data_IF_275175872627
#
_entry.id   IF_275175872627
#
_cell.length_a   1.000
_cell.length_b   1.000
_cell.length_c   1.000
_cell.angle_alpha   90.00
_cell.angle_beta   90.00
_cell.angle_gamma   90.00
#
_symmetry.space_group_name_H-M   'P 1'
#
loop_
_entity.id
_entity.type
_entity.pdbx_description
1 polymer ?
#
# COMPACT_ATOMS: atom_id res chain seq x y z
N UNK A 1 46.50 -7.05 53.10
CA UNK A 1 46.53 -6.72 51.88
C UNK A 1 46.06 -7.97 50.98
N UNK A 2 45.84 -8.93 50.88
CA UNK A 2 45.30 -9.66 49.96
C UNK A 2 43.70 -9.49 49.79
N UNK A 3 42.97 -8.86 50.90
CA UNK A 3 41.51 -8.88 50.57
C UNK A 3 41.13 -7.66 49.50
N UNK A 4 42.29 -6.42 49.51
CA UNK A 4 42.23 -5.38 48.67
C UNK A 4 42.60 -5.79 47.21
N UNK A 5 43.14 -6.39 47.13
CA UNK A 5 43.53 -6.77 45.64
C UNK A 5 42.64 -7.77 44.88
N UNK A 6 41.59 -8.99 45.76
CA UNK A 6 40.10 -9.57 45.10
C UNK A 6 39.06 -7.93 45.02
N UNK A 7 39.01 -7.36 45.89
CA UNK A 7 37.87 -6.41 45.74
C UNK A 7 38.40 -5.32 44.46
N UNK A 8 39.44 -5.41 44.21
CA UNK A 8 39.62 -4.70 43.11
C UNK A 8 39.48 -5.53 42.01
N UNK A 9 39.95 -6.76 41.83
CA UNK A 9 39.47 -8.04 40.84
C UNK A 9 38.23 -7.69 40.24
N UNK A 10 36.80 -8.11 41.14
CA UNK A 10 35.54 -7.99 41.10
C UNK A 10 35.51 -6.59 40.39
N UNK A 11 35.84 -5.43 41.37
CA UNK A 11 35.42 -4.21 40.49
C UNK A 11 35.76 -3.96 38.56
N UNK A 12 36.85 -4.81 38.60
CA UNK A 12 37.19 -4.97 37.43
C UNK A 12 36.53 -5.62 36.06
N UNK A 13 35.82 -6.59 36.72
CA UNK A 13 34.91 -7.55 35.90
C UNK A 13 33.38 -7.08 35.63
N UNK A 14 33.67 -5.50 36.29
CA UNK A 14 32.18 -5.15 36.37
C UNK A 14 31.80 -4.16 34.87
N UNK A 15 32.95 -3.71 34.08
CA UNK A 15 33.96 -2.72 33.33
C UNK A 15 33.67 -3.51 32.11
N UNK A 16 33.44 -4.93 31.72
CA UNK A 16 33.28 -5.43 30.60
C UNK A 16 31.92 -5.10 29.71
N UNK A 17 32.41 -4.28 28.78
CA UNK A 17 31.17 -3.61 28.13
C UNK A 17 30.33 -4.97 27.18
N UNK A 18 29.26 -5.10 27.75
CA UNK A 18 28.09 -5.74 27.07
C UNK A 18 28.61 -6.85 25.42
N UNK A 19 28.63 -7.40 24.95
CA UNK A 19 29.85 -7.89 23.56
C UNK A 19 29.00 -7.05 22.68
N UNK A 20 29.24 -6.76 21.48
CA UNK A 20 28.24 -6.30 20.76
C UNK A 20 26.92 -6.89 19.89
N UNK A 21 27.33 -8.28 19.83
CA UNK A 21 26.39 -9.51 19.75
C UNK A 21 25.13 -9.38 20.45
N UNK A 22 26.24 -9.10 22.06
CA UNK A 22 24.97 -8.97 23.06
C UNK A 22 23.75 -7.63 22.97
N UNK A 23 24.04 -6.63 22.67
CA UNK A 23 23.83 -5.14 22.36
C UNK A 23 22.67 -5.45 20.87
N UNK A 24 23.03 -6.29 20.56
CA UNK A 24 22.60 -6.63 18.83
C UNK A 24 21.32 -7.59 18.79
N UNK A 25 21.34 -8.29 20.08
CA UNK A 25 20.04 -9.45 20.15
C UNK A 25 19.27 -8.49 21.00
N UNK A 26 19.60 -7.38 22.22
CA UNK A 26 18.75 -6.51 22.49
C UNK A 26 18.28 -5.56 22.03
N UNK A 27 18.92 -5.04 21.11
CA UNK A 27 17.89 -3.87 20.20
C UNK A 27 16.77 -5.01 19.36
N UNK A 28 17.22 -6.21 18.68
CA UNK A 28 16.32 -7.10 18.28
C UNK A 28 14.93 -7.35 18.72
N UNK A 29 15.25 -7.51 20.28
CA UNK A 29 13.99 -7.26 21.26
C UNK A 29 13.41 -6.45 21.34
N UNK A 30 14.04 -5.16 21.65
CA UNK A 30 13.30 -4.13 21.91
C UNK A 30 12.40 -3.31 20.31
N UNK A 31 13.19 -3.70 19.01
CA UNK A 31 12.55 -3.35 18.08
C UNK A 31 11.53 -3.84 17.70
N UNK A 32 11.29 -5.47 18.07
CA UNK A 32 10.01 -6.16 18.12
C UNK A 32 8.80 -5.94 18.98
N UNK A 33 9.42 -5.52 20.23
CA UNK A 33 8.86 -5.17 21.18
C UNK A 33 7.68 -3.88 20.98
N UNK A 34 8.81 -2.86 20.33
CA UNK A 34 7.99 -1.45 19.99
C UNK A 34 7.23 -1.82 18.44
N UNK A 35 7.48 -2.66 17.66
CA UNK A 35 6.40 -3.25 16.48
C UNK A 35 5.11 -3.62 17.22
N UNK A 36 5.03 -4.67 18.22
CA UNK A 36 3.86 -5.24 18.93
C UNK A 36 3.20 -4.18 19.27
N UNK A 37 3.95 -3.03 19.91
CA UNK A 37 3.07 -1.69 20.80
C UNK A 37 2.60 -1.08 19.83
N UNK A 38 2.51 -1.16 18.74
CA UNK A 38 2.03 -0.11 17.44
C UNK A 38 3.17 1.02 17.93
N UNK A 39 4.41 1.33 18.38
CA UNK A 39 4.82 2.66 18.42
C UNK A 39 6.42 1.90 16.84
N UNK A 40 5.67 2.13 15.57
CA UNK A 40 6.37 1.82 14.88
C UNK A 40 7.61 2.90 13.91
N UNK A 41 7.26 4.02 14.89
CA UNK A 41 8.91 4.80 14.05
C UNK A 41 9.70 5.15 15.33
N UNK A 42 9.51 4.26 16.43
CA UNK A 42 10.57 3.79 17.70
C UNK A 42 10.99 2.02 16.58
N UNK A 43 10.12 0.98 16.36
CA UNK A 43 11.12 -0.02 15.62
C UNK A 43 11.40 0.24 14.54
N UNK A 44 11.34 1.76 13.72
CA UNK A 44 12.02 1.94 12.27
C UNK A 44 13.28 2.37 13.05
N UNK A 45 13.62 3.17 14.02
CA UNK A 45 14.84 3.68 14.48
C UNK A 45 16.19 2.47 14.66
N UNK A 46 15.23 1.44 15.68
CA UNK A 46 16.02 0.49 16.02
C UNK A 46 16.07 -0.77 14.55
N UNK A 47 15.31 -0.75 13.88
CA UNK A 47 15.84 -2.22 12.73
C UNK A 47 16.53 -1.18 12.11
N UNK A 48 16.45 0.37 11.36
CA UNK A 48 17.59 1.01 10.73
C UNK A 48 19.04 0.80 11.20
N UNK A 49 18.88 1.42 12.55
CA UNK A 49 20.31 1.10 13.20
C UNK A 49 21.32 -0.68 13.12
N UNK A 50 19.98 -1.29 13.12
CA UNK A 50 21.00 -2.88 13.06
C UNK A 50 21.16 -3.23 11.72
N UNK A 51 20.49 -2.60 10.81
CA UNK A 51 20.58 -2.57 8.97
C UNK A 51 21.99 -2.40 8.85
N UNK A 52 22.18 -1.16 9.20
CA UNK A 52 23.63 -0.02 9.08
C UNK A 52 24.69 -0.66 9.88
N UNK A 53 24.85 -1.07 11.20
CA UNK A 53 25.71 -2.15 12.14
C UNK A 53 26.34 -3.22 11.91
N UNK A 54 25.70 -3.66 10.55
CA UNK A 54 26.44 -5.39 10.47
C UNK A 54 26.66 -5.26 9.11
N UNK A 55 27.75 -6.36 9.30
CA UNK A 55 28.07 -6.37 7.83
C UNK A 55 27.88 -7.06 6.41
N UNK A 56 26.65 -7.76 7.13
CA UNK A 56 25.40 -8.08 6.69
C UNK A 56 23.97 -7.91 7.30
N UNK A 57 23.18 -7.86 6.47
CA UNK A 57 22.14 -7.50 7.63
C UNK A 57 21.32 -8.87 7.78
N UNK A 58 21.02 -9.33 8.53
CA UNK A 58 20.29 -10.39 8.64
C UNK A 58 18.47 -10.27 8.14
N UNK A 59 18.41 -11.29 8.09
CA UNK A 59 17.41 -11.29 6.76
C UNK A 59 16.44 -11.47 7.40
N UNK A 60 16.11 -12.01 8.65
CA UNK A 60 15.02 -11.61 9.88
C UNK A 60 14.63 -9.87 9.91
N UNK A 61 15.79 -9.41 10.33
CA UNK A 61 16.09 -7.81 10.25
C UNK A 61 15.41 -7.26 9.24
N UNK A 62 16.24 -8.27 8.39
CA UNK A 62 15.02 -6.81 6.99
C UNK A 62 13.74 -7.02 6.88
N UNK A 63 13.51 -8.38 7.08
CA UNK A 63 11.58 -8.10 6.98
C UNK A 63 11.14 -7.55 8.21
N UNK A 64 11.45 -7.68 8.94
CA UNK A 64 10.84 -6.83 10.20
C UNK A 64 11.11 -5.34 9.53
N UNK A 65 12.19 -5.05 9.34
CA UNK A 65 12.03 -3.42 8.23
C UNK A 65 11.59 -3.03 7.67
N UNK A 66 11.29 -3.90 6.48
CA UNK A 66 10.22 -4.26 5.90
C UNK A 66 8.28 -3.94 5.75
N UNK A 67 8.42 -4.77 7.34
CA UNK A 67 7.05 -4.81 7.91
C UNK A 67 6.72 -3.43 8.72
N UNK A 68 7.81 -2.66 9.33
CA UNK A 68 7.49 -1.29 10.19
C UNK A 68 7.56 -0.32 8.64
N UNK A 69 8.17 0.08 7.77
CA UNK A 69 8.24 0.75 6.83
C UNK A 69 6.72 0.28 6.15
N UNK A 70 5.94 -0.98 5.91
CA UNK A 70 4.97 -0.87 5.61
C UNK A 70 3.77 -0.39 6.31
N UNK A 71 3.99 -1.01 7.80
CA UNK A 71 2.53 -0.27 8.88
C UNK A 71 3.28 1.47 9.19
N UNK A 72 3.83 1.80 8.48
CA UNK A 72 3.98 3.20 8.22
C UNK A 72 3.67 3.99 6.87
N UNK A 73 3.06 3.06 6.19
CA UNK A 73 2.74 3.66 4.37
C UNK A 73 3.88 3.67 3.87
N UNK A 74 5.07 3.61 4.34
CA UNK A 74 5.94 3.99 3.67
C UNK A 74 6.22 2.92 2.62
N UNK A 75 5.23 2.46 1.61
CA UNK A 75 5.82 1.19 0.50
C UNK A 75 7.39 1.33 -0.35
N UNK A 76 7.07 2.39 -0.58
CA UNK A 76 8.32 3.06 -1.29
C UNK A 76 9.62 2.37 -0.83
N UNK A 77 9.74 2.61 0.46
CA UNK A 77 11.13 1.92 1.05
C UNK A 77 11.06 0.29 1.85
N UNK A 78 9.35 -0.10 1.68
CA UNK A 78 9.15 -1.69 2.36
C UNK A 78 9.48 -2.25 1.25
N UNK A 79 9.36 -2.29 -0.43
CA UNK A 79 9.56 -2.83 -1.20
C UNK A 79 10.99 -3.57 -1.65
N UNK A 80 11.69 -2.44 -1.87
CA UNK A 80 13.23 -3.14 -1.81
C UNK A 80 13.27 -4.24 -0.51
N UNK A 81 13.09 -3.81 0.79
CA UNK A 81 13.39 -5.15 1.67
C UNK A 81 12.85 -6.52 1.29
N UNK A 82 11.36 -6.68 0.76
CA UNK A 82 10.77 -7.67 0.41
C UNK A 82 11.20 -8.50 -0.96
N UNK A 83 11.59 -6.97 -1.53
CA UNK A 83 12.39 -8.35 -2.79
C UNK A 83 13.64 -9.25 -2.55
N UNK A 84 14.62 -8.37 -1.68
CA UNK A 84 15.78 -8.83 -1.38
C UNK A 84 15.44 -10.09 -0.85
N UNK A 85 14.71 -10.41 -0.20
CA UNK A 85 14.05 -11.73 0.60
C UNK A 85 13.58 -12.57 -0.64
N UNK A 86 13.22 -12.28 -1.25
CA UNK A 86 12.28 -13.14 -2.67
C UNK A 86 13.57 -14.57 -3.09
N UNK A 87 15.43 -14.01 -2.63
CA UNK A 87 16.61 -14.57 -3.33
C UNK A 87 17.11 -15.11 -1.50
N UNK A 88 15.56 -15.19 -0.61
CA UNK A 88 16.73 -16.14 0.63
C UNK A 88 16.71 -17.82 0.70
N UNK A 89 17.26 -18.24 0.86
CA UNK A 89 17.74 -19.58 1.33
C UNK A 89 16.41 -20.02 2.02
N UNK A 90 15.83 -19.37 2.95
CA UNK A 90 14.60 -19.63 4.02
C UNK A 90 13.13 -19.08 3.09
N UNK A 91 12.68 -20.78 3.18
CA UNK A 91 11.61 -21.18 2.66
C UNK A 91 10.60 -19.51 2.69
N UNK A 92 10.48 -19.78 4.51
CA UNK A 92 9.60 -18.85 5.08
C UNK A 92 9.18 -17.68 5.27
N UNK A 93 10.94 -17.07 4.99
CA UNK A 93 10.89 -15.49 4.22
C UNK A 93 10.90 -15.36 2.68
N UNK A 94 10.90 -16.19 1.65
CA UNK A 94 10.68 -16.16 0.66
C UNK A 94 8.77 -15.62 0.58
N UNK A 95 8.06 -16.97 0.80
CA UNK A 95 6.66 -16.87 1.27
C UNK A 95 6.00 -15.49 1.98
N UNK A 96 7.05 -15.03 3.26
CA UNK A 96 6.24 -13.97 3.64
C UNK A 96 6.62 -12.78 2.96
N UNK A 97 7.90 -12.77 2.02
CA UNK A 97 8.05 -11.45 1.02
C UNK A 97 7.24 -11.47 0.10
N UNK A 98 6.93 -12.48 -0.38
CA UNK A 98 6.34 -12.10 -2.06
C UNK A 98 4.52 -11.98 -1.36
N UNK A 99 4.01 -12.40 -0.21
CA UNK A 99 3.11 -12.36 0.35
C UNK A 99 2.66 -10.72 0.35
N UNK A 100 3.62 -10.11 1.45
CA UNK A 100 3.85 -8.84 1.38
C UNK A 100 3.94 -8.05 0.15
N UNK A 101 4.38 -8.13 -0.83
CA UNK A 101 4.69 -7.53 -1.98
C UNK A 101 3.59 -8.00 -2.95
N UNK A 102 2.61 -8.90 -2.73
CA UNK A 102 1.21 -8.87 -3.29
C UNK A 102 0.23 -8.41 -2.56
N UNK A 103 0.37 -7.92 -1.22
CA UNK A 103 0.11 -6.73 -0.72
C UNK A 103 -0.28 -5.50 -1.54
N UNK A 104 1.52 -4.99 -1.17
CA UNK A 104 1.64 -3.67 -2.30
C UNK A 104 1.04 -3.52 -3.47
N UNK A 105 1.16 -4.54 -4.09
CA UNK A 105 0.47 -4.25 -5.33
C UNK A 105 -0.82 -4.30 -5.55
N UNK A 106 -1.72 -5.14 -4.57
CA UNK A 106 -3.37 -4.78 -4.34
C UNK A 106 -3.01 -3.14 -4.09
N UNK A 107 -2.52 -3.03 -2.83
CA UNK A 107 -2.80 -1.25 -2.86
C UNK A 107 -2.18 -0.29 -4.07
N UNK A 108 -1.31 -0.93 -4.68
CA UNK A 108 -1.21 -0.23 -6.20
C UNK A 108 -1.97 -0.43 -7.23
N UNK A 109 -3.02 -0.85 -6.86
CA UNK A 109 -3.86 -1.26 -8.12
C UNK A 109 -3.66 -2.40 -9.55
N UNK A 110 -1.97 -3.23 -9.04
CA UNK A 110 -1.81 -3.27 -10.00
C UNK A 110 -1.94 -5.24 -9.33
N UNK A 111 -3.15 -5.58 -9.47
CA UNK A 111 -3.69 -7.12 -9.29
C UNK A 111 -3.14 -8.10 -10.69
N UNK A 112 -2.39 -8.06 -11.30
CA UNK A 112 -1.73 -9.00 -12.20
C UNK A 112 -1.03 -9.28 -11.41
N UNK A 113 0.12 -8.53 -11.08
CA UNK A 113 1.50 -8.51 -10.29
C UNK A 113 0.99 -9.20 -8.88
N UNK A 114 0.10 -8.59 -8.37
CA UNK A 114 -0.15 -9.50 -6.88
C UNK A 114 -0.71 -10.90 -6.54
N UNK A 115 -1.36 -11.05 -7.82
CA UNK A 115 -1.87 -12.62 -8.28
C UNK A 115 -0.67 -13.19 -8.05
N UNK A 116 0.34 -13.09 -9.56
CA UNK A 116 1.76 -13.90 -9.42
C UNK A 116 2.34 -13.88 -7.93
N UNK A 117 2.51 -12.96 -7.29
CA UNK A 117 3.47 -13.15 -5.60
C UNK A 117 2.56 -13.59 -4.89
N UNK A 118 1.38 -14.14 -5.07
CA UNK A 118 -0.12 -14.72 -3.91
C UNK A 118 0.46 -16.24 -4.41
N UNK A 119 0.53 -16.12 -5.96
CA UNK A 119 0.41 -17.66 -6.42
C UNK A 119 2.42 -18.47 -6.15
N UNK A 120 2.88 -17.49 -6.14
CA UNK A 120 4.47 -17.75 -5.83
C UNK A 120 4.57 -18.14 -4.40
N UNK A 121 4.05 -17.55 -3.29
CA UNK A 121 3.70 -17.57 -1.87
C UNK A 121 3.10 -18.99 -1.36
N UNK A 122 2.05 -19.47 -2.39
CA UNK A 122 1.36 -20.07 -2.02
C UNK A 122 2.40 -21.73 -2.82
N UNK A 123 3.03 -21.55 -4.13
CA UNK A 123 3.76 -22.51 -4.35
C UNK A 123 4.94 -22.85 -3.51
N UNK A 124 5.41 -21.59 -2.86
CA UNK A 124 6.25 -22.08 -1.82
C UNK A 124 5.94 -22.56 -0.63
N UNK A 125 4.67 -21.79 0.12
CA UNK A 125 3.77 -22.47 1.25
C UNK A 125 2.45 -22.60 1.03
N UNK A 126 2.01 -23.81 0.50
CA UNK A 126 0.48 -24.06 0.48
C UNK A 126 -0.34 -23.61 1.68
N UNK A 127 0.10 -23.84 2.69
CA UNK A 127 -0.65 -23.34 4.16
C UNK A 127 -0.67 -21.92 4.42
N UNK A 128 0.10 -21.48 3.75
CA UNK A 128 -0.19 -19.82 3.69
C UNK A 128 -1.46 -19.00 3.70
N UNK A 129 -2.61 -18.97 4.52
CA UNK A 129 -3.93 -18.50 4.65
C UNK A 129 -4.04 -17.14 4.57
N UNK A 130 -3.17 -16.28 4.58
CA UNK A 130 -2.95 -14.58 3.95
C UNK A 130 -2.87 -15.01 2.53
N UNK A 131 -1.87 -15.46 2.21
CA UNK A 131 -1.61 -15.49 0.85
C UNK A 131 -2.81 -16.03 0.44
N UNK A 132 -3.58 -17.23 0.65
CA UNK A 132 -4.35 -18.05 -0.18
C UNK A 132 -5.60 -17.07 -0.34
N UNK A 133 -5.91 -16.29 1.04
CA UNK A 133 -7.62 -15.26 1.01
C UNK A 133 -7.57 -14.18 -0.01
N UNK A 134 -6.22 -13.52 0.45
CA UNK A 134 -5.84 -12.86 -0.54
C UNK A 134 -5.74 -13.03 -2.42
N UNK A 135 -5.36 -14.16 -2.32
CA UNK A 135 -5.33 -14.29 -4.11
C UNK A 135 -6.67 -15.11 -4.34
N UNK A 136 -7.82 -15.85 -3.65
CA UNK A 136 -9.17 -15.70 -3.79
C UNK A 136 -9.59 -14.23 -4.02
N UNK A 137 -9.40 -12.93 -2.99
CA UNK A 137 -10.11 -12.11 -3.08
C UNK A 137 -9.69 -10.97 -4.04
N UNK A 138 -8.71 -11.45 -4.87
CA UNK A 138 -8.00 -10.25 -5.95
C UNK A 138 -8.55 -11.08 -7.37
N UNK A 139 -8.61 -12.62 -7.32
CA UNK A 139 -9.15 -13.34 -8.42
C UNK A 139 -10.49 -12.73 -8.52
N UNK A 140 -11.43 -12.96 -7.64
CA UNK A 140 -13.22 -12.60 -7.56
C UNK A 140 -12.85 -11.21 -8.33
N UNK A 141 -12.09 -10.35 -7.99
CA UNK A 141 -12.54 -8.84 -8.39
C UNK A 141 -11.72 -8.52 -9.41
N UNK A 142 -10.41 -9.21 -10.09
CA UNK A 142 -9.71 -9.01 -10.92
C UNK A 142 -10.34 -9.87 -12.97
N UNK A 143 -10.36 -9.07 -13.39
CA UNK A 143 -11.24 -9.74 -14.55
C UNK A 143 -10.47 -10.23 -15.69
N UNK A 144 -8.77 -10.22 -15.14
CA UNK A 144 -7.59 -10.40 -16.43
C UNK A 144 -7.26 -9.68 -17.28
N UNK A 145 -7.64 -8.45 -17.25
CA UNK A 145 -7.06 -7.58 -18.35
C UNK A 145 -6.16 -6.76 -17.47
N UNK A 146 -4.88 -6.67 -18.14
CA UNK A 146 -3.27 -5.92 -17.69
C UNK A 146 -4.10 -4.83 -17.29
N UNK A 147 -3.65 -4.05 -16.52
CA UNK A 147 -3.86 -2.51 -16.79
C UNK A 147 -2.79 -1.90 -17.16
N UNK A 148 -3.14 -1.27 -18.39
CA UNK A 148 -1.94 -0.39 -19.28
C UNK A 148 -1.47 0.27 -19.02
N UNK A 149 -0.24 0.15 -18.71
CA UNK A 149 1.43 0.87 -18.06
C UNK A 149 0.81 2.19 -18.77
N UNK A 150 0.59 3.21 -18.25
CA UNK A 150 0.65 4.29 -18.68
C UNK A 150 1.79 4.96 -18.32
N UNK A 151 2.75 5.40 -19.13
CA UNK A 151 4.13 5.80 -19.08
C UNK A 151 3.55 7.32 -18.49
N UNK A 152 4.02 7.71 -17.49
CA UNK A 152 4.05 8.98 -16.95
C UNK A 152 4.40 10.14 -18.17
N UNK A 153 3.51 10.76 -18.58
CA UNK A 153 3.72 12.29 -19.18
C UNK A 153 5.12 12.75 -18.25
N UNK A 154 6.01 13.41 -19.14
CA UNK A 154 6.84 14.07 -18.93
C UNK A 154 6.41 15.52 -19.45
N UNK A 155 6.81 16.48 -18.38
CA UNK A 155 5.70 17.86 -18.81
C UNK A 155 6.21 18.64 -20.06
N UNK A 156 6.05 18.17 -20.87
CA UNK A 156 6.22 19.59 -22.19
C UNK A 156 5.22 20.32 -22.46
N UNK A 157 5.78 21.41 -21.69
CA UNK A 157 5.34 23.10 -21.81
C UNK A 157 4.70 23.28 -23.35
N UNK A 158 3.49 23.29 -23.39
CA UNK A 158 3.14 24.55 -24.84
C UNK A 158 1.75 25.15 -24.25
N UNK A 159 2.39 26.68 -25.06
CA UNK A 159 1.60 27.63 -25.02
C UNK A 159 -0.07 27.77 -25.80
N UNK A 160 -1.04 28.50 -25.12
CA UNK A 160 -2.33 28.06 -25.75
C UNK A 160 -2.35 28.70 -26.92
N UNK A 161 -2.09 28.33 -28.55
CA UNK A 161 -2.79 29.29 -29.50
C UNK A 161 -4.17 28.93 -30.06
N UNK A 162 -4.43 30.27 -29.42
CA UNK A 162 -6.15 30.52 -30.48
C UNK A 162 -6.02 29.43 -31.50
N UNK A 163 -7.29 29.33 -32.07
CA UNK A 163 -7.83 29.12 -33.45
C UNK A 163 -9.13 29.03 -33.68
N UNK A 164 -9.71 30.26 -33.85
CA UNK A 164 -10.70 30.33 -34.44
C UNK A 164 -11.68 29.93 -36.03
N UNK A 165 -12.38 29.51 -36.00
CA UNK A 165 -13.34 28.93 -37.26
C UNK A 165 -14.89 28.65 -36.72
N UNK A 166 -15.44 29.86 -37.01
CA UNK A 166 -17.10 29.66 -37.73
C UNK A 166 -17.79 28.75 -37.45
N UNK A 167 -19.18 28.31 -37.36
CA UNK A 167 -20.47 27.77 -37.50
C UNK A 167 -20.56 28.29 -39.02
N UNK A 168 -21.63 27.06 -39.36
CA UNK A 168 -23.05 27.32 -39.12
C UNK A 168 -23.59 25.94 -39.02
N UNK A 169 -24.65 26.14 -38.83
CA UNK A 169 -26.07 25.32 -38.77
C UNK A 169 -26.12 23.92 -38.67
N UNK A 170 -26.79 23.73 -37.53
CA UNK A 170 -27.32 22.21 -37.31
C UNK A 170 -27.32 21.70 -35.53
N UNK A 171 -29.08 22.25 -35.23
CA UNK A 171 -29.10 22.98 -33.71
C UNK A 171 -29.35 21.44 -32.74
N UNK A 172 -29.26 20.44 -33.08
CA UNK A 172 -29.29 19.27 -32.00
C UNK A 172 -27.92 17.94 -32.21
N UNK A 173 -26.71 18.40 -32.74
CA UNK A 173 -26.00 17.21 -33.38
C UNK A 173 -24.35 17.93 -32.26
N UNK A 174 -24.65 19.50 -32.38
CA UNK A 174 -23.50 19.84 -31.84
C UNK A 174 -23.79 19.96 -30.10
N UNK A 175 -24.95 20.02 -29.81
CA UNK A 175 -25.02 19.65 -28.28
C UNK A 175 -24.83 18.44 -27.54
N UNK A 176 -25.55 17.40 -28.53
CA UNK A 176 -25.36 15.95 -27.92
C UNK A 176 -23.79 15.50 -28.44
N UNK A 177 -22.82 16.22 -29.38
CA UNK A 177 -21.22 15.96 -29.53
C UNK A 177 -20.33 16.74 -28.23
N UNK A 178 -20.98 17.88 -27.60
CA UNK A 178 -20.73 18.88 -26.50
C UNK A 178 -20.65 18.11 -25.47
N UNK A 179 -22.13 17.53 -24.81
CA UNK A 179 -22.22 16.53 -23.99
C UNK A 179 -22.11 15.31 -23.91
N UNK A 180 -21.83 14.65 -25.21
CA UNK A 180 -20.77 12.92 -24.95
C UNK A 180 -19.61 13.42 -24.90
N UNK A 181 -18.71 14.80 -24.93
CA UNK A 181 -17.12 15.06 -24.50
C UNK A 181 -17.27 15.31 -23.61
N UNK A 182 -18.13 16.05 -23.15
CA UNK A 182 -17.98 16.48 -21.48
C UNK A 182 -18.10 15.02 -20.30
N UNK A 183 -19.34 14.44 -20.74
CA UNK A 183 -19.65 13.03 -20.33
C UNK A 183 -18.07 12.28 -20.50
N UNK A 184 -17.39 11.60 -21.25
CA UNK A 184 -16.52 10.89 -21.70
C UNK A 184 -14.99 11.33 -21.09
N UNK A 185 -14.68 13.07 -20.90
CA UNK A 185 -14.26 13.67 -19.80
C UNK A 185 -14.40 12.96 -18.32
N UNK A 186 -15.83 13.30 -18.23
CA UNK A 186 -15.97 12.84 -16.43
C UNK A 186 -15.67 11.32 -16.22
N UNK A 187 -15.90 10.87 -17.29
CA UNK A 187 -15.78 9.13 -17.37
C UNK A 187 -14.22 8.96 -16.71
N UNK A 188 -13.48 9.60 -17.26
CA UNK A 188 -12.14 9.85 -17.65
C UNK A 188 -11.82 10.03 -16.22
N UNK A 189 -11.91 11.26 -15.97
CA UNK A 189 -11.80 11.28 -14.28
C UNK A 189 -12.22 10.59 -13.16
N UNK A 190 -13.61 9.40 -13.39
CA UNK A 190 -13.78 8.95 -11.91
C UNK A 190 -13.25 7.31 -12.32
N UNK A 191 -12.15 7.09 -13.22
CA UNK A 191 -11.30 5.81 -12.80
C UNK A 191 -12.41 4.24 -13.38
N UNK A 192 -13.71 4.80 -13.86
CA UNK A 192 -14.69 3.70 -13.99
C UNK A 192 -14.54 2.45 -14.31
N UNK A 193 -14.63 1.24 -13.90
CA UNK A 193 -14.51 0.02 -14.87
C UNK A 193 -15.37 -0.14 -16.55
N UNK A 194 -14.85 -1.07 -17.09
CA UNK A 194 -15.68 -1.12 -18.31
C UNK A 194 -17.31 -1.55 -17.97
N UNK A 195 -17.66 -2.14 -16.80
CA UNK A 195 -19.24 -2.50 -16.24
C UNK A 195 -19.80 -1.72 -16.35
N UNK A 196 -18.83 -0.99 -15.01
CA UNK A 196 -19.62 0.40 -14.83
C UNK A 196 -20.07 1.62 -15.63
N UNK A 197 -19.12 1.58 -17.02
CA UNK A 197 -19.22 2.60 -17.90
C UNK A 197 -20.43 2.05 -18.75
N UNK A 198 -20.58 0.99 -18.98
CA UNK A 198 -21.63 0.03 -19.75
C UNK A 198 -22.88 0.11 -18.97
N UNK A 199 -22.76 -0.11 -17.76
CA UNK A 199 -24.35 -0.30 -16.80
C UNK A 199 -24.98 1.95 -16.31
N UNK A 200 -23.58 2.29 -16.32
CA UNK A 200 -24.40 3.64 -16.57
C UNK A 200 -24.53 4.80 -18.24
N UNK A 201 -23.70 4.01 -19.03
CA UNK A 201 -24.85 4.08 -20.81
C UNK A 201 -25.98 3.72 -20.96
N UNK A 202 -26.19 2.47 -20.29
CA UNK A 202 -27.37 1.62 -20.21
C UNK A 202 -28.45 1.94 -19.50
N UNK A 203 -28.57 2.61 -18.13
CA UNK A 203 -29.13 3.33 -17.17
C UNK A 203 -29.33 4.87 -18.07
N UNK A 204 -28.65 5.14 -18.63
CA UNK A 204 -28.74 6.46 -19.74
C UNK A 204 -29.69 6.62 -21.02
N UNK A 205 -29.63 5.31 -21.67
CA UNK A 205 -30.69 4.55 -23.14
C UNK A 205 -32.34 4.29 -22.63
N UNK A 206 -32.25 4.07 -21.10
CA UNK A 206 -33.62 3.73 -20.30
C UNK A 206 -33.71 4.83 -19.08
N UNK A 207 -35.62 5.89 -19.49
CA UNK A 207 -35.54 6.42 -18.87
C UNK A 207 -35.74 6.29 -17.09
N UNK A 208 -35.02 4.57 -16.81
CA UNK A 208 -35.70 4.40 -15.50
C UNK A 208 -34.06 4.51 -14.85
N UNK A 209 -34.02 5.55 -14.00
CA UNK A 209 -33.07 5.78 -12.93
C UNK A 209 -33.52 4.79 -11.54
N UNK A 210 -32.76 3.60 -11.65
CA UNK A 210 -32.76 2.59 -10.24
C UNK A 210 -31.87 3.37 -9.21
N UNK A 211 -32.94 3.45 -8.21
CA UNK A 211 -32.58 4.53 -7.24
C UNK A 211 -31.66 4.16 -5.70
N UNK A 212 -30.24 3.50 -6.47
CA UNK A 212 -29.36 2.87 -5.15
C UNK A 212 -28.28 3.61 -4.54
N UNK A 213 -28.47 5.13 -5.22
CA UNK A 213 -27.32 6.52 -4.66
C UNK A 213 -28.01 7.35 -3.85
N UNK A 214 -29.46 6.93 -3.67
CA UNK A 214 -29.31 8.59 -2.72
C UNK A 214 -29.24 8.09 -0.80
N UNK A 215 -28.36 6.98 -0.51
CA UNK A 215 -28.65 7.32 0.61
C UNK A 215 -27.27 7.30 1.35
N UNK A 216 -26.07 7.54 0.71
CA UNK A 216 -24.84 8.01 0.91
C UNK A 216 -24.55 9.59 1.38
N UNK A 217 -25.27 10.26 1.18
CA UNK A 217 -25.41 11.75 1.69
C UNK A 217 -26.14 12.52 2.36
N UNK A 218 -27.21 11.55 2.98
CA UNK A 218 -27.83 11.94 4.32
C UNK A 218 -26.92 11.46 5.63
N UNK A 219 -26.27 12.41 5.73
CA UNK A 219 -25.89 12.73 7.13
C UNK A 219 -24.54 14.00 7.63
N UNK A 220 -25.21 15.21 7.96
CA UNK A 220 -24.57 16.09 8.37
C UNK A 220 -25.33 17.54 8.01
N UNK A 221 -26.44 17.74 8.47
CA UNK A 221 -26.52 18.65 9.46
C UNK A 221 -27.80 18.51 10.24
N UNK A 222 -27.91 18.88 11.47
CA UNK A 222 -29.09 19.25 12.37
C UNK A 222 -28.37 20.15 13.21
N UNK A 223 -28.88 22.07 13.06
CA UNK A 223 -29.17 22.99 14.17
C UNK A 223 -30.53 22.78 15.18
N UNK A 224 -30.17 22.30 16.58
CA UNK A 224 -31.33 22.19 17.41
C UNK A 224 -31.47 23.87 17.37
N UNK A 225 -32.86 24.03 17.47
CA UNK A 225 -33.72 25.28 17.31
C UNK A 225 -34.82 25.24 16.95
N UNK A 226 -35.96 25.44 17.53
CA UNK A 226 -36.58 26.19 19.10
C UNK A 226 -38.08 25.76 19.28
N UNK A 227 -38.69 25.72 20.06
CA UNK A 227 -40.25 26.00 20.23
C UNK A 227 -41.14 25.53 19.91
N UNK A 228 -42.14 25.11 20.72
CA UNK A 228 -44.05 25.33 21.49
C UNK A 228 -44.10 24.60 19.82
N UNK A 229 -45.90 24.38 20.60
CA UNK A 229 -47.21 24.15 20.51
C UNK A 229 -47.16 23.27 20.15
N UNK A 230 -48.36 21.76 20.56
CA UNK A 230 -49.59 22.23 21.15
C UNK A 230 -49.63 20.68 22.12
#
# INVERSE_FOLDING_TARGET
MIYLLFTAWLWWNQLLPASPISRNNQMRQEAQTAFRAGQYARALSLYAYLSRTTTTIDPAVRLNLGHTYFKLNQFAKAKPQYETLLQSDRSNLRTAAATQLGVIACLQHDSATALSLFEQALLENADNESARYNFELVKKYYSGKKPETNPQHKPASKKPKQVNKSRPAGGQQVERSARQDELLRRFQRLNLSEEQARQLLDAMQGDDLPYALTRSARRSTKPASGENRW
#
